data_IF_886831379637
#
_entry.id   IF_886831379637
#
_cell.length_a   1.000
_cell.length_b   1.000
_cell.length_c   1.000
_cell.angle_alpha   90.00
_cell.angle_beta   90.00
_cell.angle_gamma   90.00
#
_symmetry.space_group_name_H-M   'P 1'
#
loop_
_entity.id
_entity.type
_entity.pdbx_description
1 polymer ?
#
# COMPACT_ATOMS: atom_id res chain seq x y z
N UNK A 1 12.67 -23.99 54.46
CA UNK A 1 12.68 -22.76 55.34
C UNK A 1 13.87 -22.94 56.71
N UNK A 2 15.48 -22.51 56.11
CA UNK A 2 15.92 -22.09 57.48
C UNK A 2 17.63 -21.66 56.77
N UNK A 3 17.82 -20.23 57.56
CA UNK A 3 19.20 -19.72 57.05
C UNK A 3 18.78 -19.05 55.97
N UNK A 4 18.86 -17.63 56.18
CA UNK A 4 19.66 -16.88 56.85
C UNK A 4 18.82 -15.29 57.43
N UNK A 5 18.64 -15.31 58.27
CA UNK A 5 18.05 -13.71 58.60
C UNK A 5 19.33 -12.97 59.72
N UNK A 6 20.18 -12.26 59.86
CA UNK A 6 20.11 -11.57 60.31
C UNK A 6 21.60 -10.61 60.15
N UNK A 7 20.96 -8.97 60.41
CA UNK A 7 22.42 -8.01 60.18
C UNK A 7 22.68 -7.27 58.73
N UNK A 8 21.88 -6.12 58.42
CA UNK A 8 22.47 -5.05 57.75
C UNK A 8 22.15 -3.90 58.29
N UNK A 9 22.99 -3.33 58.92
CA UNK A 9 23.21 -2.05 59.55
C UNK A 9 22.06 -0.71 58.87
N UNK A 10 21.56 0.48 59.79
CA UNK A 10 20.73 1.44 59.12
C UNK A 10 21.63 2.53 58.30
N UNK A 11 22.94 2.15 57.72
CA UNK A 11 23.90 3.31 57.15
C UNK A 11 23.63 3.05 55.38
N UNK A 12 22.67 1.71 55.24
CA UNK A 12 22.51 1.94 53.69
C UNK A 12 21.51 2.53 52.85
N UNK A 13 20.78 3.25 53.52
CA UNK A 13 19.81 3.68 52.31
C UNK A 13 19.94 4.64 51.50
N UNK A 14 20.80 5.70 51.94
CA UNK A 14 21.39 6.43 50.99
C UNK A 14 22.11 6.09 49.96
N UNK A 15 22.77 5.19 50.17
CA UNK A 15 23.74 4.41 48.74
C UNK A 15 22.35 3.52 47.96
N UNK A 16 20.74 3.31 48.18
CA UNK A 16 20.30 2.50 47.72
C UNK A 16 18.88 3.74 46.75
N UNK A 17 18.99 5.04 47.24
CA UNK A 17 18.43 6.22 46.76
C UNK A 17 19.26 6.81 45.55
N UNK A 18 20.57 6.32 45.98
CA UNK A 18 21.74 6.77 44.29
C UNK A 18 21.66 5.93 43.37
N UNK A 19 21.06 4.36 43.52
CA UNK A 19 20.88 3.45 42.55
C UNK A 19 19.52 3.50 41.68
N UNK A 20 18.53 4.27 42.48
CA UNK A 20 17.55 4.97 41.43
C UNK A 20 17.97 6.10 40.36
N UNK A 21 18.53 7.26 40.47
CA UNK A 21 19.09 8.06 39.75
C UNK A 21 20.51 6.99 38.86
N UNK A 22 21.17 6.29 39.29
CA UNK A 22 21.99 5.65 38.31
C UNK A 22 21.07 4.65 37.38
N UNK A 23 19.89 4.16 38.28
CA UNK A 23 19.12 3.07 36.90
C UNK A 23 18.06 4.12 36.00
N UNK A 24 17.53 5.29 36.36
CA UNK A 24 17.75 6.56 35.19
C UNK A 24 18.46 6.91 34.30
N UNK A 25 19.50 7.41 35.16
CA UNK A 25 20.90 7.62 34.11
C UNK A 25 21.14 6.35 33.04
N UNK A 26 21.21 5.26 32.99
CA UNK A 26 21.84 3.78 32.69
C UNK A 26 20.17 3.67 31.76
N UNK A 27 19.25 3.65 31.97
CA UNK A 27 17.85 3.74 30.85
C UNK A 27 17.78 5.06 30.13
N UNK A 28 18.43 6.23 30.51
CA UNK A 28 18.35 7.14 29.79
C UNK A 28 19.25 6.99 28.60
N UNK A 29 20.69 6.68 29.47
CA UNK A 29 21.84 5.66 28.36
C UNK A 29 21.18 4.98 27.53
N UNK A 30 20.95 3.98 28.04
CA UNK A 30 20.18 2.84 27.06
C UNK A 30 19.34 3.14 25.80
N UNK A 31 18.13 4.33 26.40
CA UNK A 31 17.57 4.30 25.77
C UNK A 31 17.82 5.54 24.53
N UNK A 32 18.70 6.32 24.53
CA UNK A 32 19.40 7.30 23.90
C UNK A 32 20.73 6.81 23.00
N UNK A 33 21.53 5.73 23.53
CA UNK A 33 22.34 4.62 22.80
C UNK A 33 21.79 3.82 22.13
N UNK A 34 20.75 3.04 22.43
CA UNK A 34 20.18 1.97 21.73
C UNK A 34 19.78 2.36 20.26
N UNK A 35 18.98 3.74 20.42
CA UNK A 35 18.52 4.27 19.20
C UNK A 35 19.57 4.59 18.63
N UNK A 36 20.99 4.98 18.68
CA UNK A 36 22.18 5.21 18.08
C UNK A 36 23.05 3.71 18.03
N UNK A 37 22.46 2.64 18.05
CA UNK A 37 22.76 1.29 18.17
C UNK A 37 21.91 0.90 17.19
N UNK A 38 20.72 1.26 16.94
CA UNK A 38 19.77 0.73 16.18
C UNK A 38 20.16 1.69 14.03
N UNK A 39 20.49 2.78 14.78
CA UNK A 39 20.69 3.14 13.39
C UNK A 39 22.48 3.26 12.91
N UNK A 40 22.95 2.89 13.95
CA UNK A 40 24.53 2.44 13.88
C UNK A 40 24.77 0.81 13.56
N UNK A 41 23.37 -0.15 13.87
CA UNK A 41 23.42 -1.18 13.61
C UNK A 41 23.05 -1.55 12.27
N UNK A 42 22.22 -0.15 11.48
CA UNK A 42 21.60 0.38 10.03
C UNK A 42 23.30 0.78 9.41
N UNK A 43 23.41 1.71 9.79
CA UNK A 43 24.70 2.34 8.96
C UNK A 43 25.69 1.34 8.78
N UNK A 44 26.20 0.29 9.89
CA UNK A 44 26.77 -0.81 9.50
C UNK A 44 26.52 -1.97 8.83
N UNK A 45 25.37 -1.98 8.72
CA UNK A 45 24.61 -3.06 7.64
C UNK A 45 24.71 -2.56 6.28
N UNK A 46 24.49 -0.99 6.39
CA UNK A 46 24.87 -0.05 4.93
C UNK A 46 26.29 -0.13 4.28
N UNK A 47 27.15 -0.47 4.83
CA UNK A 47 28.57 0.19 5.02
C UNK A 47 29.01 -1.33 4.69
N UNK A 48 28.41 -2.55 5.80
CA UNK A 48 28.76 -4.03 5.61
C UNK A 48 27.99 -4.33 3.91
N UNK A 49 27.43 -3.75 3.46
CA UNK A 49 26.23 -4.10 2.58
C UNK A 49 27.03 -3.32 1.01
N UNK A 50 27.97 -1.78 1.42
CA UNK A 50 28.04 -1.68 0.72
C UNK A 50 29.99 -2.01 0.26
N UNK A 51 30.62 -2.82 1.22
CA UNK A 51 31.60 -2.99 1.07
C UNK A 51 31.55 -4.69 0.13
N UNK A 52 30.36 -5.30 0.38
CA UNK A 52 29.99 -6.50 -0.45
C UNK A 52 30.18 -6.37 -2.02
N UNK A 53 29.18 -5.16 -2.41
CA UNK A 53 29.45 -4.37 -3.52
C UNK A 53 30.32 -3.68 -4.16
N UNK A 54 31.31 -4.79 -4.40
CA UNK A 54 32.56 -3.88 -5.36
C UNK A 54 32.36 -2.74 -6.24
N UNK A 55 31.02 -2.47 -6.47
CA UNK A 55 30.28 -1.74 -7.54
C UNK A 55 29.57 -0.04 -6.88
N UNK A 56 30.07 0.88 -7.05
CA UNK A 56 30.31 1.96 -6.70
C UNK A 56 28.98 3.10 -6.90
N UNK A 57 28.23 2.07 -7.87
CA UNK A 57 27.29 2.92 -8.17
C UNK A 57 25.59 1.81 -7.79
N UNK A 58 26.06 1.17 -6.69
CA UNK A 58 24.50 0.72 -5.97
C UNK A 58 24.41 1.12 -4.38
N UNK A 59 23.22 1.66 -4.27
CA UNK A 59 23.44 2.09 -2.74
C UNK A 59 23.02 1.17 -1.46
N UNK A 60 23.78 1.60 -0.31
CA UNK A 60 23.52 0.64 0.70
C UNK A 60 22.36 0.33 1.15
N UNK A 61 20.89 0.90 0.99
CA UNK A 61 19.87 0.76 1.09
C UNK A 61 19.51 -0.45 0.31
N UNK A 62 19.92 0.07 -1.06
CA UNK A 62 19.06 -1.64 -2.09
C UNK A 62 19.60 -2.51 -2.24
N UNK A 63 21.19 -2.63 -1.10
CA UNK A 63 22.26 -3.79 -1.22
C UNK A 63 20.86 -4.33 0.28
N UNK A 64 20.98 -3.95 1.37
CA UNK A 64 19.94 -4.31 2.59
C UNK A 64 18.61 -4.62 2.20
N UNK A 65 17.72 -3.86 0.81
CA UNK A 65 16.12 -4.56 0.77
C UNK A 65 16.89 -6.21 0.15
N UNK A 66 17.34 -6.17 -1.04
CA UNK A 66 17.79 -7.39 -1.65
C UNK A 66 18.14 -8.31 -0.65
N UNK A 67 19.08 -8.17 0.39
CA UNK A 67 19.02 -9.30 1.46
C UNK A 67 18.06 -9.87 2.41
N UNK A 68 17.46 -7.98 2.86
CA UNK A 68 15.68 -8.67 3.68
C UNK A 68 14.91 -9.49 3.33
N UNK A 69 14.93 -9.54 1.71
CA UNK A 69 14.35 -9.81 1.02
C UNK A 69 14.91 -12.10 0.55
N UNK A 70 15.70 -11.99 0.85
CA UNK A 70 16.55 -13.37 0.47
C UNK A 70 16.57 -13.25 -1.34
N UNK A 71 16.54 -12.39 -2.14
CA UNK A 71 16.73 -12.19 -3.10
C UNK A 71 18.28 -13.12 -3.73
N UNK A 72 18.03 -14.02 -4.36
CA UNK A 72 19.38 -14.92 -5.09
C UNK A 72 20.48 -13.97 -5.45
N UNK A 73 21.89 -14.23 -5.65
CA UNK A 73 22.52 -13.87 -6.16
C UNK A 73 22.62 -12.05 -6.71
N UNK A 74 22.37 -11.43 -5.51
CA UNK A 74 22.75 -10.25 -5.21
C UNK A 74 23.84 -9.65 -6.27
N UNK A 75 25.27 -9.90 -6.46
CA UNK A 75 26.17 -9.17 -7.14
C UNK A 75 25.68 -9.29 -8.51
N UNK A 76 24.92 -9.94 -9.46
CA UNK A 76 24.47 -10.02 -10.71
C UNK A 76 23.12 -8.87 -10.91
N UNK A 77 22.38 -8.84 -10.10
CA UNK A 77 21.38 -7.76 -9.72
C UNK A 77 21.95 -6.54 -9.72
N UNK A 78 22.92 -6.56 -8.72
CA UNK A 78 23.72 -5.04 -8.64
C UNK A 78 24.85 -4.66 -9.84
N UNK A 79 25.08 -5.58 -10.64
CA UNK A 79 26.21 -5.60 -12.03
C UNK A 79 25.04 -5.01 -12.75
N UNK A 80 23.39 -5.83 -13.10
CA UNK A 80 23.04 -5.23 -14.01
C UNK A 80 22.41 -3.91 -13.79
N UNK A 81 22.32 -3.08 -12.51
CA UNK A 81 21.66 -1.92 -12.15
C UNK A 81 22.89 -0.54 -12.51
N UNK A 82 24.24 -1.35 -12.44
CA UNK A 82 25.17 -0.71 -12.99
C UNK A 82 25.08 -0.20 -14.23
N UNK A 83 24.64 -0.81 -15.18
CA UNK A 83 24.88 -1.10 -16.22
C UNK A 83 23.82 -0.73 -17.34
N UNK A 84 22.29 -0.28 -16.58
CA UNK A 84 20.88 0.33 -17.03
C UNK A 84 20.48 1.57 -17.17
N UNK A 85 20.72 2.08 -15.75
CA UNK A 85 20.16 3.32 -15.68
C UNK A 85 21.47 4.43 -15.40
N UNK A 86 20.85 5.68 -15.45
CA UNK A 86 21.65 6.65 -15.11
C UNK A 86 21.28 7.61 -13.73
N UNK A 87 19.64 7.47 -13.89
CA UNK A 87 19.13 7.31 -12.09
C UNK A 87 17.96 5.97 -12.33
N UNK A 88 18.19 5.68 -10.92
CA UNK A 88 17.38 4.56 -10.25
C UNK A 88 16.59 5.66 -8.90
N UNK A 89 15.11 5.01 -9.23
CA UNK A 89 14.21 5.50 -8.21
C UNK A 89 13.98 4.11 -7.68
N UNK A 90 14.38 4.52 -6.64
CA UNK A 90 14.21 3.33 -5.32
C UNK A 90 13.14 3.64 -4.02
N UNK A 91 11.87 2.97 -4.71
CA UNK A 91 10.90 3.33 -4.19
C UNK A 91 11.10 2.07 -2.41
N UNK A 92 10.76 3.00 -1.28
CA UNK A 92 11.02 1.85 -0.12
C UNK A 92 10.07 0.73 -0.19
N UNK A 93 10.44 -0.30 1.39
CA UNK A 93 9.52 -1.38 1.48
C UNK A 93 7.84 -1.28 1.40
N UNK A 94 7.89 -0.19 1.63
CA UNK A 94 6.38 0.80 2.06
C UNK A 94 5.72 1.28 0.97
N UNK A 95 6.64 1.33 -0.12
CA UNK A 95 5.67 2.49 -1.24
C UNK A 95 5.91 4.03 -1.59
N UNK A 96 6.48 4.36 -0.67
CA UNK A 96 6.15 5.94 -0.03
C UNK A 96 6.96 6.87 -0.47
N UNK A 97 8.28 6.37 -0.62
CA UNK A 97 10.00 7.40 -0.89
C UNK A 97 10.32 6.86 -1.80
N UNK A 98 10.51 7.87 -3.22
CA UNK A 98 11.16 7.45 -4.47
C UNK A 98 12.86 8.14 -4.26
N UNK A 99 13.71 7.12 -3.95
CA UNK A 99 14.78 7.92 -3.71
C UNK A 99 15.53 7.93 -5.28
N UNK A 100 15.67 8.94 -5.69
CA UNK A 100 16.61 9.50 -6.99
C UNK A 100 17.97 9.28 -7.01
N UNK A 101 18.40 8.04 -7.19
CA UNK A 101 19.77 7.67 -7.24
C UNK A 101 20.55 8.12 -8.82
N UNK A 102 21.27 8.94 -9.25
CA UNK A 102 21.94 9.39 -10.17
C UNK A 102 23.32 8.15 -10.09
N UNK A 103 23.16 7.78 -11.09
CA UNK A 103 24.13 6.57 -11.90
C UNK A 103 24.91 7.17 -12.46
N UNK A 104 26.21 7.14 -12.95
CA UNK A 104 27.40 8.01 -13.57
C UNK A 104 27.16 6.60 -15.18
N UNK A 105 26.82 7.33 -16.39
CA UNK A 105 26.26 6.62 -17.92
C UNK A 105 27.61 5.98 -17.62
N UNK A 106 27.53 4.84 -17.87
CA UNK A 106 28.26 3.57 -18.38
C UNK A 106 28.37 3.46 -20.24
N UNK A 107 29.43 3.45 -20.28
CA UNK A 107 30.32 4.02 -22.11
C UNK A 107 29.81 2.79 -22.92
N UNK A 108 29.10 1.75 -22.08
CA UNK A 108 28.03 0.82 -22.98
C UNK A 108 27.06 1.40 -23.70
N UNK A 109 26.30 2.70 -23.44
CA UNK A 109 25.67 3.24 -23.55
C UNK A 109 25.74 3.57 -25.40
N UNK A 110 26.98 4.12 -25.26
CA UNK A 110 27.54 4.36 -26.87
C UNK A 110 27.89 3.85 -27.60
N UNK A 111 28.60 2.31 -27.38
CA UNK A 111 28.27 1.32 -27.95
C UNK A 111 27.09 0.79 -28.33
N UNK A 112 26.48 0.86 -27.57
CA UNK A 112 24.86 0.47 -28.48
C UNK A 112 23.75 1.17 -29.19
N UNK A 113 24.25 2.56 -28.51
CA UNK A 113 23.31 3.66 -29.84
C UNK A 113 24.34 3.18 -31.53
N UNK A 114 25.78 3.40 -31.37
CA UNK A 114 26.31 3.27 -32.55
C UNK A 114 26.31 2.10 -33.33
N UNK A 115 25.91 0.77 -32.37
CA UNK A 115 25.62 -0.84 -32.75
C UNK A 115 24.27 -0.51 -33.56
N UNK A 116 23.78 0.02 -33.10
CA UNK A 116 22.19 0.15 -33.72
C UNK A 116 21.89 0.97 -34.78
N UNK A 117 23.03 2.35 -34.61
CA UNK A 117 23.08 3.10 -36.22
C UNK A 117 23.69 2.53 -36.91
N UNK A 118 24.72 1.31 -36.56
CA UNK A 118 25.35 0.50 -37.96
C UNK A 118 24.60 -0.29 -38.43
N UNK A 119 23.11 -1.02 -37.67
CA UNK A 119 22.56 -1.75 -37.88
C UNK A 119 21.50 -1.24 -39.00
N UNK A 120 20.97 -0.41 -38.72
CA UNK A 120 19.86 0.51 -39.58
C UNK A 120 20.69 0.99 -41.19
N UNK A 121 21.55 1.57 -40.93
CA UNK A 121 22.71 1.58 -41.86
C UNK A 121 22.64 0.81 -42.60
N UNK A 122 23.26 -0.52 -42.48
CA UNK A 122 23.13 -1.89 -43.06
C UNK A 122 21.85 -2.52 -43.91
N UNK A 123 20.82 -1.90 -42.97
CA UNK A 123 19.31 -2.64 -43.79
C UNK A 123 19.17 -1.37 -44.92
N UNK A 124 19.15 -0.11 -44.44
CA UNK A 124 19.12 1.01 -45.59
C UNK A 124 19.74 0.94 -46.53
N UNK A 125 20.97 0.25 -47.05
CA UNK A 125 21.93 -0.21 -47.93
C UNK A 125 21.76 -1.01 -48.58
N UNK A 126 21.08 -2.32 -48.09
CA UNK A 126 20.31 -2.96 -48.63
C UNK A 126 19.61 -3.19 -49.48
N UNK A 127 18.46 -2.09 -48.62
CA UNK A 127 17.07 -2.36 -49.38
C UNK A 127 17.54 -1.10 -50.13
N UNK A 128 18.39 -0.02 -50.56
CA UNK A 128 18.70 0.64 -51.54
C UNK A 128 19.15 -0.15 -52.70
N UNK A 129 20.56 -1.12 -52.56
CA UNK A 129 20.86 -1.91 -53.35
C UNK A 129 19.66 -2.92 -54.01
N UNK A 130 19.08 -3.28 -53.54
CA UNK A 130 17.73 -4.17 -53.62
C UNK A 130 16.73 -3.15 -54.77
N UNK A 131 16.50 -2.04 -54.19
CA UNK A 131 15.96 -1.34 -54.93
C UNK A 131 16.50 -0.87 -56.57
N UNK A 132 17.26 -0.62 -56.70
CA UNK A 132 18.03 -0.43 -58.11
C UNK A 132 18.22 -1.39 -59.09
N UNK A 133 17.99 -2.57 -58.27
CA UNK A 133 17.51 -4.15 -59.28
C UNK A 133 16.10 -4.19 -59.55
N UNK A 134 14.88 -3.36 -59.25
CA UNK A 134 14.20 -3.87 -59.65
C UNK A 134 13.46 -2.51 -60.14
N UNK A 135 12.42 -2.87 -61.47
CA UNK A 135 12.04 -1.56 -62.44
C UNK A 135 10.89 -1.90 -62.01
N UNK A 136 9.63 -2.71 -61.48
CA UNK A 136 8.13 -2.42 -61.51
C UNK A 136 7.93 -2.09 -59.84
N UNK A 137 6.74 -1.19 -60.39
CA UNK A 137 5.96 -0.50 -59.04
C UNK A 137 5.98 -1.57 -57.52
N UNK A 138 5.61 -2.95 -58.36
CA UNK A 138 5.56 -4.04 -57.26
C UNK A 138 6.27 -4.52 -56.48
N UNK A 139 7.78 -4.83 -57.00
CA UNK A 139 8.88 -4.49 -56.54
C UNK A 139 9.43 -3.97 -55.79
N UNK A 140 8.71 -2.62 -55.42
CA UNK A 140 9.36 -1.32 -54.55
C UNK A 140 8.15 -1.76 -53.36
N UNK A 141 7.17 -2.10 -53.14
CA UNK A 141 6.23 -2.40 -52.16
C UNK A 141 6.61 -3.75 -51.19
N UNK A 142 7.45 -4.77 -52.17
CA UNK A 142 7.43 -5.69 -51.34
C UNK A 142 8.75 -5.67 -50.82
N UNK A 143 9.98 -4.95 -51.27
CA UNK A 143 10.93 -4.04 -50.17
C UNK A 143 10.94 -3.98 -49.27
N UNK A 144 9.84 -2.70 -49.12
CA UNK A 144 9.33 -1.90 -48.19
C UNK A 144 8.93 -2.55 -47.00
N UNK A 145 8.28 -3.69 -47.25
CA UNK A 145 7.63 -4.75 -46.45
C UNK A 145 8.26 -5.59 -45.79
N UNK A 146 9.61 -5.73 -46.62
CA UNK A 146 11.06 -7.00 -46.06
C UNK A 146 11.46 -6.00 -44.93
N UNK A 147 11.67 -4.64 -45.05
CA UNK A 147 12.51 -4.09 -44.91
C UNK A 147 11.39 -2.98 -43.11
N UNK A 148 10.62 -3.49 -42.81
CA UNK A 148 9.78 -3.15 -42.19
C UNK A 148 9.66 -4.61 -41.52
N UNK A 149 9.46 -5.90 -41.88
CA UNK A 149 9.73 -7.32 -41.03
C UNK A 149 11.05 -7.16 -40.42
N UNK A 150 12.25 -6.50 -41.13
CA UNK A 150 13.35 -6.77 -40.53
C UNK A 150 13.43 -5.78 -39.30
N UNK A 151 13.06 -4.49 -39.72
CA UNK A 151 12.81 -3.59 -38.39
C UNK A 151 12.25 -4.20 -36.95
N UNK A 152 11.24 -4.82 -37.32
CA UNK A 152 10.18 -5.72 -36.06
C UNK A 152 10.80 -6.82 -36.16
N UNK A 153 11.79 -7.40 -36.47
CA UNK A 153 12.13 -8.59 -36.16
C UNK A 153 13.74 -8.56 -35.47
N UNK A 154 14.03 -7.19 -36.03
CA UNK A 154 15.46 -7.11 -35.12
C UNK A 154 14.56 -5.98 -33.79
N UNK A 155 14.03 -5.62 -33.21
CA UNK A 155 13.01 -5.01 -32.36
C UNK A 155 12.63 -6.24 -31.52
N UNK A 156 12.03 -6.97 -32.12
CA UNK A 156 11.69 -8.30 -31.63
C UNK A 156 12.83 -9.10 -30.38
N UNK A 157 13.89 -9.38 -31.58
CA UNK A 157 14.99 -10.26 -31.59
C UNK A 157 16.07 -9.32 -30.79
N UNK A 158 15.89 -8.13 -30.35
CA UNK A 158 16.82 -6.87 -29.67
C UNK A 158 16.45 -6.95 -28.13
N UNK A 159 15.95 -7.76 -27.53
CA UNK A 159 15.78 -8.40 -26.31
C UNK A 159 16.48 -9.52 -25.74
N UNK A 160 16.57 -10.49 -26.61
CA UNK A 160 17.20 -11.52 -26.68
C UNK A 160 19.06 -11.40 -26.70
N UNK A 161 19.11 -10.16 -28.04
CA UNK A 161 20.69 -10.03 -28.16
C UNK A 161 21.48 -9.11 -26.84
N UNK A 162 20.37 -8.37 -26.39
CA UNK A 162 20.71 -7.61 -25.14
C UNK A 162 20.67 -9.02 -23.72
N UNK A 163 20.14 -9.68 -23.91
CA UNK A 163 20.46 -11.01 -23.66
C UNK A 163 21.59 -11.88 -23.28
N UNK A 164 21.63 -12.02 -24.60
CA UNK A 164 23.25 -12.65 -25.27
C UNK A 164 24.03 -12.24 -24.76
N UNK A 165 23.98 -10.98 -25.42
CA UNK A 165 25.60 -9.63 -24.99
C UNK A 165 25.67 -9.86 -23.38
N UNK A 166 24.67 -9.72 -22.50
CA UNK A 166 24.98 -9.33 -21.19
C UNK A 166 25.24 -11.01 -21.06
N UNK A 167 24.61 -11.74 -21.30
CA UNK A 167 25.20 -13.42 -20.71
C UNK A 167 26.87 -13.43 -21.49
N UNK A 168 27.38 -13.18 -22.31
CA UNK A 168 28.76 -13.42 -22.61
C UNK A 168 29.80 -12.25 -22.47
N UNK A 169 29.17 -10.99 -21.63
CA UNK A 169 29.98 -10.58 -20.70
C UNK A 169 29.75 -11.09 -19.42
N UNK A 170 29.11 -11.37 -18.85
CA UNK A 170 29.08 -12.36 -17.32
C UNK A 170 30.09 -13.43 -17.66
N UNK A 171 30.50 -14.00 -18.52
CA UNK A 171 31.25 -14.98 -18.42
C UNK A 171 32.71 -15.11 -18.03
N UNK A 172 33.45 -13.64 -17.61
CA UNK A 172 34.61 -13.11 -16.93
C UNK A 172 34.72 -12.83 -15.72
N UNK A 173 33.08 -13.16 -15.00
CA UNK A 173 33.13 -12.56 -13.07
C UNK A 173 33.04 -13.52 -12.44
N UNK A 174 31.78 -14.23 -12.51
CA UNK A 174 30.82 -15.08 -11.73
C UNK A 174 30.47 -16.61 -11.71
N UNK A 175 30.15 -17.04 -12.87
CA UNK A 175 29.63 -17.94 -13.37
C UNK A 175 30.44 -19.29 -14.66
N UNK A 176 31.72 -19.37 -13.93
CA UNK A 176 32.50 -20.58 -14.95
C UNK A 176 32.10 -21.52 -15.28
N UNK A 177 31.39 -22.40 -14.19
CA UNK A 177 30.49 -23.42 -13.89
C UNK A 177 29.59 -24.09 -14.65
N UNK A 178 28.95 -22.99 -15.41
CA UNK A 178 27.32 -22.99 -15.67
C UNK A 178 27.35 -23.40 -17.48
N UNK A 179 26.21 -24.25 -18.00
CA UNK A 179 26.67 -24.15 -19.53
C UNK A 179 25.63 -22.97 -19.91
N UNK A 180 26.13 -22.70 -21.31
CA UNK A 180 25.08 -21.52 -21.54
C UNK A 180 23.76 -21.04 -21.69
N UNK A 181 23.09 -22.57 -21.94
CA UNK A 181 21.55 -22.81 -21.81
C UNK A 181 21.23 -22.42 -20.38
N UNK A 182 21.67 -22.81 -19.35
CA UNK A 182 21.72 -22.83 -17.77
C UNK A 182 21.80 -21.28 -17.80
N UNK A 183 22.62 -20.79 -17.82
CA UNK A 183 22.97 -18.82 -17.95
C UNK A 183 21.45 -18.65 -18.61
N UNK A 184 21.19 -18.86 -20.18
CA UNK A 184 20.26 -18.42 -20.77
C UNK A 184 18.74 -18.43 -20.03
N UNK A 185 18.49 -19.57 -19.50
CA UNK A 185 17.73 -19.68 -18.57
C UNK A 185 17.05 -19.02 -17.23
N UNK A 186 18.10 -18.87 -16.69
CA UNK A 186 18.62 -18.01 -15.70
C UNK A 186 18.75 -16.79 -15.55
N UNK A 187 18.97 -15.69 -16.84
CA UNK A 187 18.43 -14.47 -16.84
C UNK A 187 17.17 -14.44 -17.29
N UNK A 188 16.91 -15.04 -17.81
CA UNK A 188 15.58 -15.09 -18.36
C UNK A 188 14.48 -14.69 -17.23
N UNK A 189 14.48 -15.27 -15.86
CA UNK A 189 14.22 -15.72 -14.75
C UNK A 189 14.09 -14.37 -14.17
N UNK A 190 15.77 -13.44 -13.98
CA UNK A 190 16.16 -12.85 -13.30
C UNK A 190 15.22 -11.12 -14.16
N UNK A 191 15.76 -11.34 -15.34
CA UNK A 191 14.78 -10.14 -16.53
C UNK A 191 12.85 -10.41 -16.35
N UNK A 192 12.21 -11.53 -15.40
CA UNK A 192 11.10 -11.68 -15.01
C UNK A 192 10.78 -11.28 -14.04
N UNK A 193 11.76 -11.73 -12.62
CA UNK A 193 11.80 -10.78 -11.81
C UNK A 193 11.70 -9.66 -11.85
N UNK A 194 12.77 -8.63 -12.83
CA UNK A 194 13.11 -7.53 -12.49
C UNK A 194 11.47 -6.52 -13.15
N UNK A 195 10.73 -7.32 -14.35
CA UNK A 195 9.57 -6.99 -14.62
C UNK A 195 8.86 -6.98 -13.58
N UNK A 196 8.77 -8.02 -12.46
CA UNK A 196 8.30 -7.94 -11.24
C UNK A 196 7.92 -7.05 -10.11
N UNK A 197 9.30 -7.10 -9.97
CA UNK A 197 10.08 -5.79 -9.24
C UNK A 197 9.86 -4.43 -9.39
N UNK A 198 10.14 -4.22 -11.41
CA UNK A 198 9.73 -2.95 -11.60
C UNK A 198 7.96 -2.41 -12.14
N UNK A 199 7.72 -3.53 -12.55
CA UNK A 199 6.04 -3.47 -12.64
C UNK A 199 4.70 -3.34 -11.44
N UNK A 200 5.57 -3.48 -9.93
CA UNK A 200 4.85 -3.19 -9.08
C UNK A 200 4.08 -1.72 -8.79
N UNK A 201 4.08 -0.91 -9.45
CA UNK A 201 2.92 -0.12 -10.29
C UNK A 201 1.87 -0.64 -10.15
N UNK A 202 1.26 -1.83 -9.01
CA UNK A 202 0.02 -2.57 -8.80
C UNK A 202 -0.46 -1.56 -8.14
N UNK A 203 -0.94 0.10 -8.10
CA UNK A 203 -1.85 0.91 -8.17
C UNK A 203 -3.65 0.58 -9.34
N UNK A 204 -2.44 -0.05 -10.34
CA UNK A 204 -3.52 0.28 -11.21
C UNK A 204 -4.14 -0.68 -11.68
N UNK A 205 -4.44 -1.78 -10.71
CA UNK A 205 -5.21 -3.17 -11.13
C UNK A 205 -6.05 -4.17 -9.98
N UNK A 206 -6.28 -3.27 -9.12
CA UNK A 206 -6.70 -3.59 -7.55
C UNK A 206 -8.20 -3.33 -7.74
N UNK A 207 -8.91 -4.54 -7.35
CA UNK A 207 -10.61 -4.28 -7.96
C UNK A 207 -11.34 -3.63 -6.39
N UNK A 208 -12.40 -3.41 -6.72
CA UNK A 208 -13.09 -2.02 -6.30
C UNK A 208 -13.67 -3.01 -4.67
N UNK A 209 -13.42 -4.28 -4.89
CA UNK A 209 -13.56 -5.28 -3.49
C UNK A 209 -12.16 -5.06 -2.41
N UNK A 210 -11.14 -5.54 -3.61
CA UNK A 210 -9.83 -5.36 -3.22
C UNK A 210 -9.70 -4.17 -2.27
N UNK A 211 -9.64 -3.18 -3.00
CA UNK A 211 -9.52 -1.93 -2.48
C UNK A 211 -10.13 -1.26 -1.25
N UNK A 212 -11.83 -1.86 -1.23
CA UNK A 212 -12.26 -1.98 0.20
C UNK A 212 -12.03 -2.55 1.07
N UNK A 213 -11.37 -4.06 1.19
CA UNK A 213 -10.88 -4.46 1.96
C UNK A 213 -9.46 -4.26 2.35
N UNK A 214 -8.77 -3.23 1.87
CA UNK A 214 -7.59 -2.75 2.02
C UNK A 214 -7.95 -1.71 2.79
N UNK A 215 -8.77 -0.51 2.64
CA UNK A 215 -9.14 0.30 3.57
C UNK A 215 -9.50 -0.55 4.82
N UNK A 216 -10.24 -1.09 4.70
CA UNK A 216 -10.73 -1.87 6.62
C UNK A 216 -9.48 -2.48 7.10
N UNK A 217 -8.46 -3.10 6.48
CA UNK A 217 -7.80 -3.63 7.19
C UNK A 217 -6.55 -2.09 7.44
N UNK A 218 -6.69 -0.97 6.82
CA UNK A 218 -5.80 -0.16 6.98
C UNK A 218 -6.84 0.78 8.03
N UNK A 219 -8.19 0.94 8.67
CA UNK A 219 -8.44 1.14 9.40
C UNK A 219 -8.11 0.12 10.61
N UNK A 220 -8.26 -1.17 11.04
CA UNK A 220 -7.80 -1.92 11.38
C UNK A 220 -6.72 -1.54 12.20
N UNK A 221 -5.42 -1.24 11.82
CA UNK A 221 -4.32 -0.33 12.31
C UNK A 221 -4.68 0.63 13.14
N UNK A 222 -5.11 1.64 12.18
CA UNK A 222 -5.37 2.37 12.85
C UNK A 222 -6.11 2.47 14.49
N UNK A 223 -6.80 1.64 14.61
CA UNK A 223 -7.77 1.83 15.32
C UNK A 223 -6.83 0.94 16.32
N UNK A 224 -6.05 0.39 15.73
CA UNK A 224 -5.05 -0.57 17.15
C UNK A 224 -3.76 0.05 17.83
N UNK A 225 -3.67 1.19 16.90
CA UNK A 225 -2.31 2.23 17.39
C UNK A 225 -2.72 3.72 17.67
N UNK A 226 -3.80 3.94 17.40
CA UNK A 226 -4.57 5.31 17.69
C UNK A 226 -5.54 5.56 18.33
N UNK A 227 -6.10 4.08 18.85
CA UNK A 227 -7.36 4.29 19.61
C UNK A 227 -6.76 3.28 20.67
N UNK A 228 -5.86 2.95 21.20
CA UNK A 228 -5.63 1.34 22.06
C UNK A 228 -6.32 1.41 23.28
N UNK A 229 -6.96 2.52 23.97
CA UNK A 229 -7.96 2.32 24.78
C UNK A 229 -8.98 1.63 24.56
N UNK A 230 -9.79 2.11 23.42
CA UNK A 230 -11.30 1.43 22.77
C UNK A 230 -10.75 0.10 22.42
N UNK A 231 -9.57 -0.78 22.16
CA UNK A 231 -8.92 -1.40 21.14
C UNK A 231 -9.11 -2.71 22.78
N UNK A 232 -8.37 -2.19 23.73
CA UNK A 232 -8.73 -3.16 24.92
C UNK A 232 -9.71 -3.42 25.57
N UNK A 233 -10.98 -2.66 25.47
CA UNK A 233 -12.10 -2.99 25.68
C UNK A 233 -13.16 -4.10 25.67
N UNK A 234 -13.43 -4.91 26.83
CA UNK A 234 -14.24 -6.11 26.66
C UNK A 234 -15.48 -5.80 24.94
N UNK A 235 -15.70 -7.39 25.13
CA UNK A 235 -16.33 -7.33 23.18
C UNK A 235 -17.55 -6.00 23.74
N UNK A 236 -18.51 -6.35 25.30
CA UNK A 236 -19.61 -5.51 25.44
C UNK A 236 -19.42 -3.92 25.79
N UNK A 237 -18.09 -3.75 25.64
CA UNK A 237 -17.48 -2.37 25.96
C UNK A 237 -17.23 -1.85 24.83
N UNK A 238 -16.97 -2.33 23.99
CA UNK A 238 -16.44 -1.99 22.37
C UNK A 238 -18.33 -1.96 21.91
N UNK A 239 -18.60 -2.97 22.21
CA UNK A 239 -20.09 -2.46 21.18
C UNK A 239 -20.97 -1.63 21.42
N UNK A 240 -20.95 -1.20 23.19
CA UNK A 240 -21.17 0.24 23.92
C UNK A 240 -20.51 1.40 23.03
N UNK A 241 -19.82 1.65 23.11
CA UNK A 241 -18.68 2.65 22.54
C UNK A 241 -19.07 2.79 21.09
N UNK A 242 -19.15 1.68 20.07
CA UNK A 242 -19.71 1.86 18.49
C UNK A 242 -21.25 2.48 18.35
N UNK A 243 -21.78 1.97 19.33
CA UNK A 243 -23.44 2.13 19.25
C UNK A 243 -23.45 3.82 20.00
N UNK A 244 -22.86 4.04 20.76
CA UNK A 244 -22.48 5.53 21.27
C UNK A 244 -21.70 6.23 19.77
N UNK A 245 -20.80 5.96 19.17
CA UNK A 245 -19.88 6.60 17.91
C UNK A 245 -21.06 6.76 16.56
N UNK A 246 -22.05 5.63 16.40
CA UNK A 246 -23.29 5.61 15.34
C UNK A 246 -24.03 6.95 15.60
N UNK A 247 -24.52 6.79 16.94
CA UNK A 247 -25.46 7.84 17.27
C UNK A 247 -25.06 9.41 17.47
N UNK A 248 -23.84 9.56 17.63
CA UNK A 248 -22.96 10.99 17.67
C UNK A 248 -23.03 10.93 16.15
N UNK A 249 -22.88 10.32 15.18
CA UNK A 249 -22.03 10.30 14.06
C UNK A 249 -23.47 10.18 13.15
N UNK A 250 -24.55 9.65 13.13
CA UNK A 250 -25.84 9.91 12.67
C UNK A 250 -27.05 11.23 12.95
N UNK A 251 -26.31 11.54 13.91
CA UNK A 251 -27.01 12.87 14.54
C UNK A 251 -26.53 14.08 13.75
N UNK A 252 -24.79 14.12 13.75
CA UNK A 252 -24.27 15.11 13.18
C UNK A 252 -24.70 14.94 11.36
N UNK A 253 -24.65 13.93 10.86
CA UNK A 253 -24.99 14.06 9.58
C UNK A 253 -26.18 14.65 9.38
N UNK A 254 -27.50 13.62 10.02
CA UNK A 254 -28.82 15.06 9.72
C UNK A 254 -28.78 15.92 10.00
N UNK A 255 -28.05 16.31 11.22
CA UNK A 255 -27.96 18.38 11.56
C UNK A 255 -27.72 18.73 10.42
N UNK A 256 -25.91 18.09 9.49
CA UNK A 256 -25.93 19.03 8.49
C UNK A 256 -26.69 19.04 7.35
N UNK A 257 -26.90 17.89 6.75
CA UNK A 257 -28.43 17.79 5.95
C UNK A 257 -29.84 18.66 6.01
N UNK A 258 -30.42 18.62 7.47
CA UNK A 258 -31.11 19.17 7.71
C UNK A 258 -31.07 21.18 7.56
N UNK A 259 -29.57 21.20 7.82
CA UNK A 259 -29.56 22.77 7.76
C UNK A 259 -29.07 23.45 6.57
N UNK A 260 -28.89 22.42 5.48
CA UNK A 260 -28.54 22.58 3.63
C UNK A 260 -28.10 23.66 3.57
N UNK A 261 -27.15 24.15 4.40
CA UNK A 261 -26.11 25.43 4.27
C UNK A 261 -24.68 25.33 4.14
N UNK A 262 -24.69 24.09 4.34
CA UNK A 262 -22.79 24.10 3.71
C UNK A 262 -22.79 22.26 3.08
N UNK A 263 -22.56 22.05 1.70
CA UNK A 263 -22.39 20.72 1.16
C UNK A 263 -21.12 20.15 1.50
N UNK A 264 -20.17 20.73 1.74
CA UNK A 264 -18.69 20.65 2.12
C UNK A 264 -19.07 19.87 3.48
N UNK A 265 -19.61 20.68 4.42
CA UNK A 265 -19.92 19.90 6.19
C UNK A 265 -20.55 19.10 6.22
N UNK A 266 -21.40 18.59 5.36
CA UNK A 266 -21.97 17.41 4.70
C UNK A 266 -21.03 16.10 4.13
N UNK A 267 -20.37 16.41 3.24
CA UNK A 267 -19.55 15.29 2.51
C UNK A 267 -18.28 15.04 3.93
N UNK A 268 -17.90 15.89 4.64
CA UNK A 268 -17.21 15.86 5.61
C UNK A 268 -17.79 14.56 7.08
N UNK A 269 -18.89 14.82 7.08
CA UNK A 269 -19.99 14.32 8.23
C UNK A 269 -19.66 12.92 7.09
N UNK A 270 -20.20 12.97 6.52
CA UNK A 270 -20.46 11.37 5.95
C UNK A 270 -19.30 10.69 5.49
N UNK A 271 -18.13 11.13 5.21
CA UNK A 271 -16.79 10.18 5.63
C UNK A 271 -16.41 10.19 6.66
N UNK A 272 -16.66 10.98 7.42
CA UNK A 272 -16.30 10.57 9.13
C UNK A 272 -17.35 9.62 9.91
N UNK A 273 -18.54 9.18 8.86
CA UNK A 273 -19.57 8.59 9.47
C UNK A 273 -19.07 7.03 8.93
N UNK A 274 -18.05 6.69 7.43
CA UNK A 274 -17.68 5.94 6.78
C UNK A 274 -16.63 5.23 7.45
N UNK A 275 -15.49 6.39 8.08
CA UNK A 275 -14.47 5.61 8.78
C UNK A 275 -15.16 4.57 10.06
N UNK A 276 -16.47 5.53 10.81
CA UNK A 276 -16.57 4.78 11.95
C UNK A 276 -17.42 3.40 11.78
N UNK A 277 -17.76 3.23 10.50
CA UNK A 277 -18.34 2.36 9.78
C UNK A 277 -17.62 1.22 9.15
N UNK A 278 -16.19 1.27 9.14
CA UNK A 278 -14.87 0.64 8.91
C UNK A 278 -14.87 0.14 10.26
N UNK A 279 -14.56 0.97 11.27
CA UNK A 279 -14.29 0.41 12.47
C UNK A 279 -15.14 -0.47 13.05
N UNK A 280 -16.66 -0.45 12.92
CA UNK A 280 -17.50 -0.97 13.37
C UNK A 280 -17.18 -2.69 12.63
N UNK A 281 -17.78 -2.59 11.49
CA UNK A 281 -17.40 -3.95 10.29
C UNK A 281 -15.60 -4.40 11.23
N UNK A 282 -14.63 -4.02 11.47
CA UNK A 282 -13.74 -4.82 11.79
C UNK A 282 -14.09 -4.97 13.30
N UNK A 283 -14.45 -4.47 14.33
CA UNK A 283 -15.20 -5.15 15.67
C UNK A 283 -15.56 -5.77 15.82
N UNK A 284 -16.68 -6.25 14.89
CA UNK A 284 -17.68 -7.37 14.56
C UNK A 284 -16.67 -8.62 13.52
N UNK A 285 -15.71 -8.33 13.12
CA UNK A 285 -15.32 -9.11 12.21
C UNK A 285 -16.82 -9.26 10.78
N UNK A 286 -17.15 -8.08 10.46
CA UNK A 286 -18.08 -8.15 9.78
C UNK A 286 -17.33 -7.58 8.72
N UNK A 287 -16.68 -8.01 7.97
CA UNK A 287 -16.09 -7.10 6.88
C UNK A 287 -16.73 -6.60 5.36
N UNK A 288 -16.94 -5.63 5.34
CA UNK A 288 -18.47 -5.15 4.24
C UNK A 288 -18.26 -5.71 3.52
N UNK A 289 -16.79 -5.87 2.73
CA UNK A 289 -16.40 -6.01 1.02
C UNK A 289 -16.47 -7.74 0.78
N UNK A 290 -16.69 -8.54 2.13
CA UNK A 290 -16.81 -9.66 1.87
C UNK A 290 -18.26 -10.06 1.96
N UNK A 291 -19.16 -9.45 2.52
CA UNK A 291 -20.83 -9.62 2.92
C UNK A 291 -21.18 -8.74 1.24
N UNK A 292 -20.68 -7.84 0.67
CA UNK A 292 -20.67 -7.60 -0.73
C UNK A 292 -20.84 -8.59 -1.73
N UNK A 293 -19.74 -9.10 -1.72
CA UNK A 293 -19.34 -9.84 -2.56
C UNK A 293 -20.14 -11.62 -2.01
N UNK A 294 -20.90 -11.88 -0.77
CA UNK A 294 -21.72 -12.85 -0.52
C UNK A 294 -23.08 -12.44 -0.84
N UNK A 295 -23.52 -11.46 -0.98
CA UNK A 295 -25.20 -10.87 -1.63
C UNK A 295 -24.89 -10.66 -2.91
N UNK A 296 -23.94 -11.23 -3.71
CA UNK A 296 -23.85 -11.30 -5.66
C UNK A 296 -23.80 -9.64 -6.00
N UNK A 297 -23.15 -8.77 -5.84
CA UNK A 297 -23.45 -7.74 -5.60
C UNK A 297 -21.50 -7.03 -6.58
N UNK A 298 -21.95 -7.34 -7.68
CA UNK A 298 -20.87 -6.83 -9.00
C UNK A 298 -19.59 -6.30 -8.60
N UNK A 299 -18.55 -6.64 -8.93
CA UNK A 299 -17.31 -5.72 -8.83
C UNK A 299 -17.15 -4.85 -9.37
N UNK A 300 -16.85 -3.70 -9.35
CA UNK A 300 -16.65 -2.42 -10.25
C UNK A 300 -14.68 -2.10 -10.41
N UNK A 301 -14.53 -1.39 -11.48
CA UNK A 301 -13.31 -1.14 -11.55
C UNK A 301 -12.68 -0.36 -10.73
N UNK A 302 -13.67 0.64 -9.88
CA UNK A 302 -12.77 1.50 -9.00
C UNK A 302 -13.79 1.53 -7.45
N UNK A 303 -13.55 1.77 -6.66
CA UNK A 303 -13.62 1.72 -5.18
C UNK A 303 -15.10 2.84 -5.12
N UNK A 304 -14.85 3.80 -6.01
CA UNK A 304 -16.30 4.87 -5.92
C UNK A 304 -17.13 4.39 -7.04
N UNK A 305 -17.23 3.64 -7.83
CA UNK A 305 -18.26 3.43 -8.45
C UNK A 305 -18.85 1.94 -7.93
N UNK A 306 -17.90 1.44 -7.03
CA UNK A 306 -18.62 0.34 -5.95
C UNK A 306 -19.54 1.04 -5.04
N UNK A 307 -19.28 2.00 -4.05
CA UNK A 307 -19.57 2.82 -3.25
C UNK A 307 -20.75 3.05 -3.96
N UNK A 308 -20.76 4.11 -5.27
CA UNK A 308 -21.83 4.80 -6.07
C UNK A 308 -23.10 3.68 -6.91
N UNK A 309 -22.41 2.79 -6.79
CA UNK A 309 -23.50 1.67 -6.92
C UNK A 309 -24.35 0.82 -5.81
N UNK A 310 -23.77 0.83 -5.08
CA UNK A 310 -24.53 0.11 -4.16
C UNK A 310 -25.59 1.35 -3.03
N UNK A 311 -25.06 2.61 -3.22
CA UNK A 311 -25.61 3.46 -3.31
C UNK A 311 -27.39 3.65 -3.64
N UNK A 312 -26.75 3.63 -5.48
CA UNK A 312 -28.15 3.99 -6.41
C UNK A 312 -29.02 2.86 -5.55
N UNK A 313 -28.23 1.46 -5.89
CA UNK A 313 -29.36 0.49 -5.40
C UNK A 313 -30.23 0.50 -4.29
N UNK A 314 -29.39 1.33 -2.91
CA UNK A 314 -30.43 1.70 -1.57
C UNK A 314 -31.54 2.42 -1.90
N UNK A 315 -31.09 3.61 -2.77
CA UNK A 315 -31.97 5.01 -3.06
C UNK A 315 -33.00 4.00 -3.91
N UNK A 316 -33.01 3.40 -4.71
CA UNK A 316 -34.22 2.63 -5.25
C UNK A 316 -35.20 1.79 -4.57
N UNK A 317 -34.18 0.93 -3.72
CA UNK A 317 -34.62 0.12 -3.03
C UNK A 317 -36.08 0.83 -2.33
N UNK A 318 -35.92 1.67 -1.90
CA UNK A 318 -36.24 2.66 -0.94
C UNK A 318 -37.17 3.68 -1.39
N UNK A 319 -37.23 3.52 -2.67
CA UNK A 319 -37.93 4.34 -3.65
C UNK A 319 -37.53 6.11 -3.48
N UNK A 320 -36.44 6.46 -2.90
CA UNK A 320 -35.89 8.18 -2.71
C UNK A 320 -35.43 8.42 -4.50
N UNK A 321 -36.19 7.73 -5.07
CA UNK A 321 -35.60 8.52 -6.50
C UNK A 321 -36.03 9.54 -6.72
N UNK A 322 -36.03 10.64 -7.31
CA UNK A 322 -36.56 11.81 -7.97
C UNK A 322 -37.15 13.05 -6.91
N UNK A 323 -36.81 12.20 -5.24
CA UNK A 323 -37.63 12.72 -3.90
C UNK A 323 -36.42 14.41 -3.72
N UNK A 324 -37.09 15.38 -3.64
CA UNK A 324 -36.07 16.52 -3.36
C UNK A 324 -35.31 16.69 -2.38
N UNK A 325 -36.21 15.61 -1.16
CA UNK A 325 -35.51 15.28 0.36
C UNK A 325 -34.86 14.00 0.38
N UNK A 326 -34.61 13.38 -1.04
CA UNK A 326 -33.47 12.39 -0.76
C UNK A 326 -32.73 12.31 0.36
N UNK A 327 -31.94 13.09 0.47
CA UNK A 327 -30.83 13.63 0.99
C UNK A 327 -31.27 13.05 2.68
N UNK A 328 -32.09 13.87 3.01
CA UNK A 328 -33.07 13.71 4.29
C UNK A 328 -33.38 12.74 4.71
N UNK A 329 -34.39 11.83 3.79
CA UNK A 329 -34.47 10.43 4.39
C UNK A 329 -33.52 9.74 4.30
N UNK A 330 -32.34 9.68 3.55
CA UNK A 330 -31.24 8.83 3.80
C UNK A 330 -30.18 9.65 5.27
N UNK A 331 -30.64 10.45 6.09
CA UNK A 331 -29.73 10.78 6.94
C UNK A 331 -31.02 10.28 8.02
N UNK A 332 -32.38 10.51 7.78
CA UNK A 332 -33.33 9.86 9.10
C UNK A 332 -33.24 8.70 9.03
N UNK A 333 -32.79 7.60 8.14
CA UNK A 333 -32.86 6.30 8.13
C UNK A 333 -31.19 5.71 8.46
N UNK A 334 -30.55 6.92 8.72
CA UNK A 334 -29.07 6.24 9.74
C UNK A 334 -29.48 6.80 11.15
N UNK A 335 -30.48 7.77 11.25
CA UNK A 335 -30.50 7.99 12.73
C UNK A 335 -31.60 6.77 13.12
N UNK A 336 -32.30 6.01 12.37
CA UNK A 336 -33.30 4.91 12.79
C UNK A 336 -32.55 4.05 13.14
N UNK A 337 -31.88 3.64 12.30
CA UNK A 337 -30.59 2.22 12.70
C UNK A 337 -29.68 2.89 13.47
N UNK A 338 -29.17 3.73 13.76
CA UNK A 338 -28.60 4.01 15.17
C UNK A 338 -29.41 3.41 16.64
N UNK A 339 -30.75 4.02 16.25
CA UNK A 339 -31.77 3.69 17.45
C UNK A 339 -32.08 2.24 17.59
N UNK A 340 -32.15 1.24 16.32
CA UNK A 340 -32.17 0.09 16.32
C UNK A 340 -31.10 -0.56 16.79
N UNK A 341 -29.61 -0.38 16.55
CA UNK A 341 -28.39 -0.95 17.06
C UNK A 341 -28.08 -0.77 18.65
N UNK A 342 -28.44 0.93 19.34
CA UNK A 342 -29.04 1.18 20.66
C UNK A 342 -30.11 -0.10 21.58
N UNK A 343 -31.28 -0.19 20.43
CA UNK A 343 -31.88 -1.53 21.46
C UNK A 343 -31.48 -2.62 21.17
N UNK A 344 -30.69 -2.90 20.64
CA UNK A 344 -29.57 -4.15 20.65
C UNK A 344 -28.55 -3.90 21.39
N UNK A 345 -28.09 -2.99 22.32
CA UNK A 345 -26.93 -2.77 23.03
C UNK A 345 -28.04 -3.27 24.10
N UNK A 346 -28.93 -2.66 24.51
CA UNK A 346 -29.89 -2.72 25.54
C UNK A 346 -30.12 -3.79 26.20
N UNK A 347 -30.99 -4.51 25.10
CA UNK A 347 -31.23 -5.72 25.12
C UNK A 347 -29.91 -6.87 25.70
N UNK A 348 -28.78 -6.74 25.06
CA UNK A 348 -27.65 -7.33 25.47
C UNK A 348 -27.21 -7.29 26.93
N UNK A 349 -27.22 -5.86 27.43
CA UNK A 349 -27.52 -5.62 28.79
C UNK A 349 -28.75 -6.01 29.71
N UNK A 350 -29.34 -6.54 29.50
CA UNK A 350 -30.27 -7.33 30.10
C UNK A 350 -30.38 -8.50 29.65
N UNK A 351 -29.90 -9.53 28.94
CA UNK A 351 -29.60 -10.71 28.38
C UNK A 351 -31.01 -10.96 28.08
N UNK A 352 -31.69 -10.52 27.66
CA UNK A 352 -33.51 -10.65 26.49
C UNK A 352 -32.95 -11.66 25.25
N UNK A 353 -33.88 -12.60 25.07
CA UNK A 353 -33.65 -13.26 23.85
C UNK A 353 -33.75 -12.27 22.86
N UNK A 354 -32.41 -12.65 21.92
CA UNK A 354 -32.22 -11.66 20.46
C UNK A 354 -31.36 -12.02 19.78
N UNK A 355 -30.95 -12.01 18.39
CA UNK A 355 -30.36 -12.57 17.70
C UNK A 355 -29.02 -11.47 17.80
N UNK A 356 -28.23 -11.06 18.70
CA UNK A 356 -27.46 -10.10 19.20
C UNK A 356 -25.88 -10.63 17.40
N UNK A 357 -25.41 -11.44 17.22
CA UNK A 357 -24.38 -11.44 16.05
C UNK A 357 -25.07 -11.25 14.91
N UNK A 358 -26.46 -11.94 14.56
CA UNK A 358 -26.84 -11.35 13.20
C UNK A 358 -26.95 -10.16 13.10
N UNK A 359 -27.95 -9.52 14.16
CA UNK A 359 -28.17 -8.18 14.01
C UNK A 359 -27.07 -7.00 13.69
N UNK A 360 -25.85 -7.56 14.53
CA UNK A 360 -24.95 -6.43 14.90
C UNK A 360 -23.95 -6.50 12.84
N UNK A 361 -23.69 -7.71 12.32
CA UNK A 361 -23.47 -8.34 11.19
C UNK A 361 -24.48 -7.05 10.26
N UNK A 362 -25.63 -7.37 10.38
CA UNK A 362 -26.63 -6.76 9.40
C UNK A 362 -26.38 -5.20 9.44
N UNK A 363 -26.14 -4.66 10.74
CA UNK A 363 -26.34 -3.23 11.13
C UNK A 363 -25.28 -2.51 10.25
N UNK A 364 -23.73 -3.32 10.09
CA UNK A 364 -22.75 -2.83 9.25
C UNK A 364 -22.83 -2.83 7.62
N UNK A 365 -23.53 -3.58 7.30
CA UNK A 365 -23.91 -3.94 6.35
C UNK A 365 -25.05 -2.40 5.43
N UNK A 366 -26.18 -2.75 6.43
CA UNK A 366 -27.03 -1.30 6.35
C UNK A 366 -26.29 -0.25 6.40
N UNK A 367 -25.81 0.53 7.08
CA UNK A 367 -25.13 1.96 7.74
C UNK A 367 -23.89 1.81 6.33
N UNK A 368 -23.25 1.14 5.54
CA UNK A 368 -22.64 0.97 4.60
C UNK A 368 -23.46 1.44 3.43
N UNK A 369 -24.96 0.95 3.14
CA UNK A 369 -25.62 1.12 2.31
C UNK A 369 -26.35 2.29 2.22
N UNK A 370 -26.74 3.13 3.35
CA UNK A 370 -27.11 4.31 3.56
C UNK A 370 -26.11 5.39 3.13
N UNK A 371 -24.83 5.45 4.27
CA UNK A 371 -23.73 6.16 3.62
C UNK A 371 -23.42 5.89 2.13
N UNK A 372 -23.30 5.02 1.33
CA UNK A 372 -22.94 4.77 0.06
C UNK A 372 -24.21 5.95 -0.85
N UNK A 373 -25.24 5.79 -0.31
CA UNK A 373 -26.42 6.37 -0.68
C UNK A 373 -26.33 8.15 -0.50
N UNK A 374 -25.66 8.36 0.76
CA UNK A 374 -25.56 9.61 0.79
C UNK A 374 -24.06 10.51 0.09
N UNK A 375 -23.20 9.04 -0.42
CA UNK A 375 -22.36 9.33 -1.13
C UNK A 375 -23.09 9.76 -2.26
N UNK A 376 -23.54 9.00 -2.96
CA UNK A 376 -24.35 9.24 -4.49
C UNK A 376 -25.33 10.63 -4.24
N UNK A 377 -26.03 11.20 -3.97
CA UNK A 377 -26.74 11.42 -3.31
C UNK A 377 -26.04 13.55 -3.45
N UNK A 378 -24.93 13.44 -3.11
CA UNK A 378 -24.17 14.32 -2.77
C UNK A 378 -22.71 14.13 -3.65
N UNK A 379 -22.80 13.40 -4.16
CA UNK A 379 -21.14 13.10 -5.26
C UNK A 379 -20.30 13.63 -4.95
N UNK A 380 -19.88 12.61 -3.70
CA UNK A 380 -18.89 11.98 -3.25
C UNK A 380 -17.83 11.10 -3.76
N UNK A 381 -16.74 11.81 -3.97
CA UNK A 381 -15.62 10.71 -5.32
C UNK A 381 -14.71 11.19 -4.74
N UNK A 382 -13.40 10.14 -4.89
CA UNK A 382 -11.81 10.28 -4.29
C UNK A 382 -12.10 9.96 -2.16
N UNK A 383 -12.94 8.80 -2.57
CA UNK A 383 -13.33 8.85 -1.15
C UNK A 383 -12.10 7.86 -0.46
N UNK A 384 -11.48 6.99 -0.74
CA UNK A 384 -10.17 6.87 -0.08
C UNK A 384 -9.18 7.83 0.35
N UNK A 385 -9.15 8.63 -0.44
CA UNK A 385 -8.26 9.77 0.08
C UNK A 385 -9.19 10.76 1.01
N UNK A 386 -10.09 10.90 1.08
CA UNK A 386 -11.11 11.44 1.56
C UNK A 386 -10.75 10.46 3.07
N UNK A 387 -11.00 9.95 3.39
CA UNK A 387 -10.88 8.72 4.45
C UNK A 387 -9.47 9.13 5.05
N UNK A 388 -8.52 9.03 4.33
CA UNK A 388 -6.81 9.13 4.54
C UNK A 388 -7.07 10.64 4.77
N UNK A 389 -7.09 11.62 4.37
CA UNK A 389 -6.75 13.00 4.58
C UNK A 389 -7.88 13.39 6.00
N UNK A 390 -8.54 12.86 6.75
CA UNK A 390 -9.56 12.85 7.43
C UNK A 390 -8.84 11.86 8.68
N UNK A 391 -8.46 10.95 8.55
CA UNK A 391 -7.56 10.65 9.31
C UNK A 391 -6.24 10.73 9.72
N UNK A 392 -5.34 11.03 9.00
CA UNK A 392 -4.22 12.02 8.97
C UNK A 392 -4.09 12.98 9.49
N UNK A 393 -5.46 14.03 10.03
CA UNK A 393 -5.74 15.00 10.37
C UNK A 393 -6.10 15.11 12.22
N UNK A 394 -6.38 13.78 12.34
CA UNK A 394 -6.50 12.90 13.45
C UNK A 394 -5.61 12.44 13.95
N UNK A 395 -4.63 11.71 13.27
CA UNK A 395 -3.60 11.12 13.86
C UNK A 395 -2.58 12.37 13.94
N UNK A 396 -2.02 13.04 13.55
CA UNK A 396 -1.20 14.02 13.58
C UNK A 396 -1.20 15.04 15.14
N UNK A 397 -2.57 14.60 15.58
CA UNK A 397 -2.95 15.49 16.99
C UNK A 397 -2.27 14.26 17.83
N UNK A 398 -1.96 12.96 18.05
CA UNK A 398 -1.00 12.29 18.60
C UNK A 398 0.26 12.56 18.74
N UNK A 399 0.73 12.72 20.33
CA UNK A 399 2.24 13.23 20.64
C UNK A 399 3.16 12.06 19.53
N UNK A 400 2.65 10.83 19.80
CA UNK A 400 3.50 9.99 19.16
C UNK A 400 3.50 9.75 17.71
N UNK A 401 2.84 10.83 17.29
CA UNK A 401 2.57 10.66 15.62
C UNK A 401 3.82 10.02 14.81
N UNK A 402 5.06 10.51 14.92
CA UNK A 402 6.26 9.84 14.27
C UNK A 402 6.96 8.73 14.51
N UNK A 403 6.35 8.09 15.61
CA UNK A 403 6.62 6.94 15.84
C UNK A 403 6.02 6.11 15.29
N UNK A 404 4.86 5.92 15.87
CA UNK A 404 3.56 4.80 15.08
C UNK A 404 3.49 5.01 13.81
N UNK A 405 3.62 6.21 12.97
CA UNK A 405 3.62 5.86 11.18
C UNK A 405 1.98 6.05 11.12
N UNK A 406 1.27 6.20 10.21
CA UNK A 406 0.37 6.92 9.77
C UNK A 406 -0.46 6.16 8.57
N UNK A 407 -1.91 6.41 8.14
CA UNK A 407 -2.64 5.83 7.27
C UNK A 407 -2.69 6.28 5.95
N UNK A 408 -1.85 7.23 5.50
CA UNK A 408 -1.09 7.21 4.27
C UNK A 408 0.15 6.63 3.99
N UNK A 409 1.09 6.94 5.32
CA UNK A 409 2.64 6.38 5.01
C UNK A 409 3.00 4.71 5.40
N UNK A 410 1.94 4.24 5.97
CA UNK A 410 1.42 3.08 6.56
C UNK A 410 1.94 2.97 8.53
N UNK A 411 1.52 2.43 8.85
CA UNK A 411 1.91 2.21 10.09
C UNK A 411 3.38 1.23 10.64
N UNK A 412 3.94 1.98 11.38
CA UNK A 412 5.27 1.27 11.90
C UNK A 412 5.09 0.06 12.53
N UNK A 413 5.69 -0.53 12.76
CA UNK A 413 5.72 -2.27 13.90
C UNK A 413 5.98 -1.78 14.77
#
# INVERSE_FOLDING_TARGET
FNLLILKYNIGSLDKYLNLGEQSKLIKTFSEKYLDIKKDREKLLREVYAQQLTTHPNVSARFVAYCIRREIPNLNFIFYLFNLCHSSVYLIDSKGEHSLRLKCKRSNIYIAFILGNIGLLSYAVIFVYFLSLSLTSTGGWIFNIMISIGIIFLSIKNYKTFCLIFLVNQLDDVVYGGLSKFEKTCYISWCSRLFDTICCRNRKQNMSAFESLKNLEYKQLQHDDRYHKDIWVLSTQGKVRHMAAHIGKYSSQVLSAVRNGQDEERIKNKVIDSLIINLSYANIFLCLISEHLEKKNTSDQATLDELIQSVGQLYIEQKRYEGRSDCGLELAMDFCVLSGEILKTVESMDHMEIHPYRESFNEYSLSIFKILSGLCKKYEINDIAMKIEDRLLAVEKRNPYFSRLGNHKEGYLQ
#
